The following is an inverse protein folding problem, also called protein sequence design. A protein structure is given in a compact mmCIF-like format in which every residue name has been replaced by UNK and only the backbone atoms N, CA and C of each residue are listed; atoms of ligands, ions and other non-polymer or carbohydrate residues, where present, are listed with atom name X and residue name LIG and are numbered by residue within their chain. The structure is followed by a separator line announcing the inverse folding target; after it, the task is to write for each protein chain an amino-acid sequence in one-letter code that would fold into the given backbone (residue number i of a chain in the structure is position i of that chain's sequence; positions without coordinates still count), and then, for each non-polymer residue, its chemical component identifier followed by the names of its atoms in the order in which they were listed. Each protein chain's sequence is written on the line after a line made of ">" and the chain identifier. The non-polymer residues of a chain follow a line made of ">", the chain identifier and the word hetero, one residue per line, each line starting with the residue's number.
data_IF_335517831417
#
_entry.id   IF_335517831417
#
_cell.length_a   1.000
_cell.length_b   1.000
_cell.length_c   1.000
_cell.angle_alpha   90.00
_cell.angle_beta   90.00
_cell.angle_gamma   90.00
#
_symmetry.space_group_name_H-M   'P 1'
#
loop_
_entity.id
_entity.type
_entity.pdbx_description
1 polymer ?
#
# COMPACT_ATOMS: atom_id res chain seq x y z
N UNK A 1 2.14 -19.18 12.06
CA UNK A 1 2.42 -18.54 13.11
C UNK A 1 2.14 -17.94 13.58
N UNK A 2 1.23 -17.93 15.15
CA UNK A 2 0.36 -16.93 15.37
C UNK A 2 1.62 -15.47 15.96
N UNK A 3 1.34 -14.54 15.87
CA UNK A 3 1.97 -13.22 16.55
C UNK A 3 3.35 -12.25 15.82
N UNK A 4 3.32 -12.66 14.49
CA UNK A 4 4.91 -12.13 13.79
C UNK A 4 3.68 -11.28 12.58
N UNK A 5 3.09 -10.00 12.87
CA UNK A 5 2.63 -8.82 12.20
C UNK A 5 3.45 -8.39 11.55
N UNK A 6 2.92 -8.53 10.15
CA UNK A 6 3.56 -7.43 8.98
C UNK A 6 2.16 -6.34 8.42
N UNK A 7 2.80 -5.54 8.11
CA UNK A 7 2.03 -4.24 7.70
C UNK A 7 2.61 -3.62 6.44
N UNK A 8 1.66 -3.18 5.49
CA UNK A 8 1.58 -2.38 4.39
C UNK A 8 0.65 -1.10 4.69
N UNK A 9 1.39 -0.02 4.64
CA UNK A 9 1.05 1.16 4.44
C UNK A 9 0.88 1.85 3.41
N UNK A 10 -0.06 2.03 2.60
CA UNK A 10 -0.07 2.70 1.27
C UNK A 10 -0.79 4.28 1.66
N UNK A 11 -0.22 5.25 1.61
CA UNK A 11 -1.07 6.66 1.31
C UNK A 11 -1.08 6.50 -0.36
N UNK A 12 -2.43 7.74 -0.36
CA UNK A 12 -2.94 8.11 -1.70
C UNK A 12 -3.32 9.92 -1.42
N UNK A 13 -3.20 10.46 -2.50
CA UNK A 13 -2.82 12.14 -2.88
C UNK A 13 -4.38 12.77 -2.26
N UNK A 14 -5.36 12.12 -2.59
CA UNK A 14 -6.62 12.68 -2.37
C UNK A 14 -7.85 11.37 -2.48
N UNK A 15 -9.17 12.19 -1.98
CA UNK A 15 -10.18 11.10 -2.29
C UNK A 15 -10.97 11.74 -3.28
N UNK A 16 -11.66 11.20 -4.08
CA UNK A 16 -12.35 11.35 -4.92
C UNK A 16 -11.52 11.92 -5.99
N UNK A 17 -9.92 10.84 -6.68
CA UNK A 17 -9.64 11.82 -7.82
C UNK A 17 -9.21 9.80 -8.47
N UNK A 18 -9.10 9.83 -9.81
CA UNK A 18 -9.33 8.59 -10.60
C UNK A 18 -7.88 8.05 -10.29
N UNK A 19 -7.14 8.20 -10.38
CA UNK A 19 -5.74 7.86 -9.78
C UNK A 19 -5.83 6.46 -8.40
N UNK A 20 -6.03 7.25 -7.39
CA UNK A 20 -6.45 6.62 -6.24
C UNK A 20 -7.59 5.80 -5.92
N UNK A 21 -8.82 6.01 -6.58
CA UNK A 21 -9.85 5.15 -7.14
C UNK A 21 -9.30 3.89 -7.56
N UNK A 22 -8.85 3.70 -8.53
CA UNK A 22 -8.15 2.43 -9.56
C UNK A 22 -6.91 1.68 -8.44
N UNK A 23 -6.38 2.39 -7.63
CA UNK A 23 -5.31 2.10 -6.52
C UNK A 23 -6.00 1.25 -5.72
N UNK A 24 -7.34 1.84 -5.15
CA UNK A 24 -7.83 1.64 -3.78
C UNK A 24 -8.50 0.25 -4.07
N UNK A 25 -9.52 -0.03 -5.35
CA UNK A 25 -10.00 -0.83 -5.82
C UNK A 25 -9.37 -2.07 -6.08
N UNK A 26 -8.12 -1.93 -7.00
CA UNK A 26 -6.57 -3.02 -6.64
C UNK A 26 -6.82 -3.64 -5.50
N UNK A 27 -6.42 -2.83 -4.63
CA UNK A 27 -6.22 -2.77 -3.54
C UNK A 27 -7.15 -4.15 -2.52
N UNK A 28 -8.29 -3.75 -2.55
CA UNK A 28 -9.35 -4.28 -2.54
C UNK A 28 -10.02 -5.76 -2.87
N UNK A 29 -9.75 -6.19 -4.52
CA UNK A 29 -9.84 -6.65 -4.90
C UNK A 29 -8.83 -7.94 -4.70
N UNK A 30 -7.33 -7.76 -4.72
CA UNK A 30 -6.67 -8.69 -4.17
C UNK A 30 -6.19 -8.76 -2.40
N UNK A 31 -7.28 -8.38 -1.87
CA UNK A 31 -7.28 -8.44 -0.36
C UNK A 31 -6.96 -9.76 0.19
N UNK A 32 -7.09 -10.61 -0.70
CA UNK A 32 -6.65 -12.34 -0.46
C UNK A 32 -5.85 -12.42 -0.22
N UNK A 33 -4.70 -12.30 -1.43
CA UNK A 33 -3.50 -12.44 -1.71
C UNK A 33 -2.32 -11.70 -0.25
N UNK A 34 -2.96 -10.71 0.03
CA UNK A 34 -2.45 -9.90 1.32
C UNK A 34 -2.68 -11.27 2.73
N UNK A 35 -3.97 -11.23 3.04
CA UNK A 35 -4.81 -12.00 3.89
C UNK A 35 -3.70 -13.81 3.65
N UNK A 36 -3.27 -14.03 3.15
CA UNK A 36 -2.52 -14.98 2.60
C UNK A 36 -1.12 -15.30 3.02
N UNK A 37 -0.71 -13.87 3.33
CA UNK A 37 0.75 -13.55 3.36
C UNK A 37 0.61 -13.25 4.66
N UNK A 38 -0.31 -12.96 5.71
CA UNK A 38 -0.55 -12.73 7.28
C UNK A 38 -0.29 -11.27 6.97
N UNK A 39 -0.26 -10.37 6.44
CA UNK A 39 -0.43 -8.67 6.14
C UNK A 39 -1.47 -8.01 6.35
N UNK A 40 -1.46 -7.63 7.24
CA UNK A 40 -2.63 -6.30 7.32
C UNK A 40 -2.02 -4.99 6.71
N UNK A 41 -3.14 -3.97 6.39
CA UNK A 41 -3.02 -3.32 4.92
C UNK A 41 -3.40 -2.14 6.10
N UNK A 42 -3.50 -0.80 5.43
CA UNK A 42 -3.80 0.28 5.98
C UNK A 42 -3.76 1.29 4.68
N UNK A 43 -4.57 2.32 4.43
CA UNK A 43 -4.75 3.36 3.36
C UNK A 43 -4.99 4.60 3.94
N UNK A 44 -4.13 6.20 3.52
CA UNK A 44 -4.02 7.10 4.65
C UNK A 44 -4.00 7.89 3.23
N UNK A 45 -4.72 8.94 3.78
CA UNK A 45 -4.64 10.22 3.06
C UNK A 45 -4.83 11.55 4.32
N UNK A 46 -4.96 12.88 3.44
CA UNK A 46 -5.10 13.71 4.49
C UNK A 46 -6.37 14.39 4.45
N UNK A 47 -7.25 13.77 3.70
CA UNK A 47 -8.89 13.98 3.58
C UNK A 47 -9.77 13.29 5.06
N UNK A 48 -10.76 14.05 4.93
CA UNK A 48 -11.43 13.75 6.09
C UNK A 48 -12.41 12.43 6.52
N UNK A 49 -12.37 11.57 7.11
CA UNK A 49 -12.84 10.51 7.83
C UNK A 49 -14.50 10.27 6.84
N UNK A 50 -14.78 11.73 7.06
CA UNK A 50 -16.35 11.73 6.32
C UNK A 50 -16.24 11.61 4.87
N UNK A 51 -15.21 12.10 4.39
CA UNK A 51 -14.64 12.22 2.87
C UNK A 51 -14.54 10.22 2.77
N UNK A 52 -13.37 9.65 3.33
CA UNK A 52 -13.31 8.44 3.00
C UNK A 52 -14.35 8.04 3.11
N UNK A 53 -15.45 7.70 4.12
CA UNK A 53 -16.96 6.96 4.37
C UNK A 53 -17.46 7.02 2.90
N UNK A 54 -18.02 8.63 2.50
CA UNK A 54 -18.36 8.95 1.10
C UNK A 54 -17.73 8.29 0.10
N UNK A 55 -16.37 8.29 -0.26
CA UNK A 55 -15.82 8.17 -1.51
C UNK A 55 -15.93 6.95 -1.36
N UNK A 56 -15.45 6.13 -0.20
CA UNK A 56 -15.67 4.64 -0.13
C UNK A 56 -16.51 3.82 -0.84
N UNK A 57 -17.81 4.38 -1.06
CA UNK A 57 -18.59 3.54 -1.80
C UNK A 57 -18.44 3.94 -3.15
N UNK A 58 -17.66 4.50 -3.22
CA UNK A 58 -17.02 4.79 -5.31
C UNK A 58 -15.91 3.83 -5.49
N UNK A 59 -15.23 3.71 -4.28
CA UNK A 59 -14.04 2.78 -4.41
C UNK A 59 -14.96 0.89 -4.19
N UNK A 60 -15.85 0.92 -3.46
CA UNK A 60 -16.01 -0.55 -3.27
C UNK A 60 -17.24 -1.03 -4.00
N UNK A 61 -18.14 -0.51 -4.86
CA UNK A 61 -18.62 -0.75 -6.22
C UNK A 61 -17.79 -1.92 -6.80
N UNK A 62 -16.88 -2.04 -6.27
CA UNK A 62 -15.40 -2.80 -6.67
C UNK A 62 -15.12 -4.25 -5.53
N UNK A 63 -15.54 -3.66 -4.29
CA UNK A 63 -15.68 -5.18 -3.24
C UNK A 63 -15.21 -4.77 -1.81
N UNK A 64 -16.01 -5.05 -1.02
CA UNK A 64 -16.69 -4.34 0.01
C UNK A 64 -15.74 -4.96 1.54
N UNK A 65 -14.90 -4.31 2.18
CA UNK A 65 -13.86 -4.28 4.14
C UNK A 65 -14.19 -2.54 4.14
N UNK A 66 -13.98 -2.41 4.92
CA UNK A 66 -13.90 -0.77 5.29
C UNK A 66 -12.52 -0.52 6.24
N UNK A 67 -11.99 0.32 6.27
CA UNK A 67 -11.23 1.10 7.75
C UNK A 67 -10.12 1.89 7.31
N UNK A 68 -9.90 2.74 7.93
CA UNK A 68 -8.10 3.94 7.75
C UNK A 68 -8.44 4.94 8.01
N UNK A 69 -7.72 5.23 9.35
CA UNK A 69 -7.10 6.55 10.06
C UNK A 69 -6.24 7.75 9.46
N UNK A 70 -5.90 8.66 9.43
CA UNK A 70 -4.93 9.63 9.48
C UNK A 70 -3.56 9.62 10.18
N UNK A 71 -2.01 9.38 9.19
CA UNK A 71 -0.77 9.53 10.28
C UNK A 71 0.51 10.33 9.27
N UNK A 72 -0.25 11.09 8.21
CA UNK A 72 0.80 11.60 7.01
C UNK A 72 2.00 12.13 7.36
N UNK A 73 1.79 13.63 8.08
CA UNK A 73 2.63 14.49 8.68
C UNK A 73 3.73 14.26 8.97
N UNK A 74 3.36 12.69 9.90
CA UNK A 74 4.87 11.89 10.50
C UNK A 74 5.48 10.99 9.91
N UNK A 75 5.43 10.61 8.58
CA UNK A 75 5.59 10.11 8.11
C UNK A 75 6.79 10.15 6.58
N UNK A 76 6.65 11.84 6.49
CA UNK A 76 6.85 12.21 5.03
C UNK A 76 6.38 12.37 3.83
N UNK A 77 5.53 12.31 3.94
CA UNK A 77 4.51 11.42 2.95
C UNK A 77 4.00 12.83 2.29
N UNK A 78 4.55 14.17 2.16
CA UNK A 78 4.15 15.24 1.40
C UNK A 78 4.51 15.38 -0.05
N UNK A 79 3.45 15.40 -1.38
CA UNK A 79 4.00 16.06 -2.67
C UNK A 79 3.77 17.24 -2.84
N UNK A 80 5.65 17.67 -3.10
CA UNK A 80 5.52 19.19 -3.50
C UNK A 80 4.78 19.44 -4.35
N UNK A 81 3.91 19.70 -5.70
CA UNK A 81 3.45 19.41 -6.82
C UNK A 81 2.39 19.64 -6.89
N UNK A 82 1.62 18.62 -5.96
CA UNK A 82 -0.33 18.25 -5.64
C UNK A 82 -0.51 19.10 -4.70
N UNK A 83 -1.31 20.47 -4.59
CA UNK A 83 -1.21 21.32 -3.67
C UNK A 83 -3.04 21.20 -3.61
N UNK A 84 -3.75 21.35 -2.43
CA UNK A 84 -5.19 21.61 -2.30
C UNK A 84 -5.74 23.05 -2.34
N UNK A 85 -7.16 22.92 -2.87
CA UNK A 85 -7.60 24.27 -3.15
C UNK A 85 -7.06 25.51 -2.04
N UNK A 86 -6.50 25.21 -0.79
CA UNK A 86 -6.15 26.19 0.22
C UNK A 86 -4.56 26.43 0.54
N UNK A 87 -3.55 25.21 -0.68
CA UNK A 87 -2.50 25.44 -1.53
C UNK A 87 -1.75 24.60 -0.27
N UNK A 88 -2.04 23.78 0.38
CA UNK A 88 -1.31 23.25 0.80
C UNK A 88 -0.86 21.58 0.42
N UNK A 89 -0.13 21.36 0.60
CA UNK A 89 0.67 19.98 -0.25
C UNK A 89 0.26 18.81 -0.07
N UNK A 90 -0.83 18.08 -0.52
CA UNK A 90 -1.18 16.86 -0.54
C UNK A 90 -0.11 15.49 -0.19
N UNK A 91 -0.79 14.44 0.12
CA UNK A 91 -0.42 13.45 0.40
C UNK A 91 1.06 12.44 -1.39
N UNK A 92 2.10 11.98 -0.98
CA UNK A 92 2.28 11.65 -2.07
C UNK A 92 1.74 10.05 -2.48
N UNK A 93 1.58 9.39 -3.21
CA UNK A 93 1.40 8.09 -3.37
C UNK A 93 2.99 7.42 -2.73
N UNK A 94 3.02 7.24 -1.64
CA UNK A 94 3.81 5.92 -0.69
C UNK A 94 3.46 4.75 -0.12
N UNK A 95 4.13 3.84 -0.42
CA UNK A 95 4.11 2.27 0.23
C UNK A 95 5.38 2.20 1.19
N UNK A 96 5.06 1.74 2.33
CA UNK A 96 5.75 1.80 3.51
C UNK A 96 5.47 -0.36 3.77
N UNK A 97 6.50 -1.23 3.84
CA UNK A 97 6.46 -2.31 4.17
C UNK A 97 6.96 -2.45 5.54
N UNK A 98 6.39 -2.86 6.05
CA UNK A 98 6.55 -2.55 7.82
C UNK A 98 6.82 -4.13 8.32
N UNK A 99 7.66 -4.60 8.67
CA UNK A 99 8.58 -6.19 9.46
C UNK A 99 8.03 -5.88 10.76
N UNK A 100 8.20 -6.70 11.36
CA UNK A 100 7.77 -6.95 12.93
C UNK A 100 8.72 -5.82 13.76
N UNK A 101 9.85 -5.15 13.30
CA UNK A 101 11.08 -5.00 14.24
C UNK A 101 10.74 -3.36 13.73
N UNK A 102 10.69 -3.30 12.66
CA UNK A 102 11.14 -2.36 11.54
C UNK A 102 10.46 -1.89 9.77
N UNK A 103 10.68 -1.15 9.55
CA UNK A 103 10.30 -0.83 8.14
C UNK A 103 11.42 -1.34 7.29
N UNK A 104 11.09 -1.93 5.62
CA UNK A 104 11.74 -3.12 5.36
C UNK A 104 11.70 -2.63 4.21
N UNK A 105 10.86 -1.60 3.43
CA UNK A 105 11.04 -1.21 1.83
C UNK A 105 10.38 0.04 2.03
N UNK A 106 10.42 1.11 1.31
CA UNK A 106 9.67 2.22 0.96
C UNK A 106 9.86 2.22 -0.66
N UNK A 107 8.44 2.84 -1.32
CA UNK A 107 8.37 2.87 -2.91
C UNK A 107 7.07 4.61 -2.49
N UNK A 108 8.07 5.58 -3.59
CA UNK A 108 7.54 6.74 -4.22
C UNK A 108 7.19 6.64 -5.02
N UNK A 109 6.22 7.25 -5.62
CA UNK A 109 5.69 7.52 -6.82
C UNK A 109 4.86 8.94 -6.96
N UNK A 110 4.54 9.65 -7.88
CA UNK A 110 4.35 10.89 -7.90
C UNK A 110 2.69 10.55 -7.96
N UNK A 111 2.19 11.20 -7.49
CA UNK A 111 0.47 11.36 -8.03
C UNK A 111 -0.23 10.92 -9.55
N UNK A 112 0.81 11.45 -10.49
CA UNK A 112 0.74 11.14 -12.18
C UNK A 112 0.95 9.92 -12.01
N UNK A 113 1.75 8.79 -11.24
CA UNK A 113 2.14 7.65 -11.76
C UNK A 113 0.93 6.39 -10.79
N UNK A 114 -0.01 5.94 -11.23
CA UNK A 114 -0.42 4.80 -10.53
C UNK A 114 0.55 3.69 -10.26
N UNK A 115 0.26 2.78 -9.31
CA UNK A 115 1.43 1.91 -8.36
C UNK A 115 0.91 0.27 -9.12
N UNK A 116 1.88 -0.61 -9.11
CA UNK A 116 2.19 -1.72 -10.00
C UNK A 116 1.71 -2.42 -8.23
N UNK A 117 0.45 -3.20 -8.03
CA UNK A 117 0.63 -4.30 -6.85
C UNK A 117 1.07 -4.93 -6.88
N UNK A 118 1.56 -5.96 -8.45
CA UNK A 118 2.39 -7.50 -9.03
C UNK A 118 2.92 -7.05 -7.81
N UNK A 119 4.33 -5.85 -7.90
CA UNK A 119 5.58 -5.64 -7.71
C UNK A 119 5.40 -5.55 -5.85
N UNK A 120 4.03 -4.64 -5.54
CA UNK A 120 4.11 -5.02 -3.98
C UNK A 120 4.28 -6.40 -3.41
N UNK A 121 2.88 -7.56 -4.18
CA UNK A 121 2.92 -8.56 -3.73
C UNK A 121 4.27 -9.38 -4.10
N UNK A 122 5.34 -9.11 -4.75
CA UNK A 122 6.61 -9.66 -5.87
C UNK A 122 8.06 -9.53 -4.16
N UNK A 123 7.74 -8.12 -3.77
CA UNK A 123 8.78 -7.94 -2.91
C UNK A 123 8.19 -8.14 -1.60
N UNK A 124 6.63 -8.20 -0.96
CA UNK A 124 6.48 -9.30 0.23
C UNK A 124 7.06 -10.36 0.28
N UNK A 125 6.81 -11.38 -0.92
CA UNK A 125 7.08 -12.58 -0.79
C UNK A 125 8.30 -12.80 -0.56
N UNK A 126 9.42 -11.75 -1.30
CA UNK A 126 10.66 -11.92 -1.60
C UNK A 126 11.03 -11.42 0.11
N UNK A 127 10.63 -10.36 0.89
CA UNK A 127 10.63 -9.98 2.03
C UNK A 127 10.58 -11.19 3.39
N UNK A 128 9.75 -11.96 2.87
CA UNK A 128 9.32 -13.01 3.93
C UNK A 128 10.47 -14.13 3.86
N UNK A 129 10.73 -14.15 2.42
CA UNK A 129 11.28 -15.28 2.20
C UNK A 129 12.88 -15.55 2.84
N UNK A 130 13.17 -13.96 2.81
CA UNK A 130 14.57 -13.80 2.65
C UNK A 130 14.05 -13.34 4.66
N UNK A 131 13.32 -13.70 5.38
CA UNK A 131 13.33 -13.66 6.70
C UNK A 131 13.31 -14.72 7.28
N UNK A 132 12.98 -15.89 6.59
CA UNK A 132 12.72 -17.14 6.96
C UNK A 132 14.36 -17.75 6.40
N UNK A 133 14.93 -17.78 5.34
CA UNK A 133 15.52 -18.39 4.83
C UNK A 133 16.98 -17.51 4.63
N UNK A 134 17.95 -18.26 5.00
CA UNK A 134 19.04 -17.38 5.10
C UNK A 134 19.79 -17.44 3.56
N UNK A 135 19.17 -16.59 2.47
CA UNK A 135 18.98 -16.30 1.09
C UNK A 135 18.98 -14.82 0.62
N UNK A 136 19.06 -14.76 -0.83
CA UNK A 136 18.87 -13.52 -1.33
C UNK A 136 18.08 -13.72 -2.45
N UNK A 137 17.22 -12.78 -2.56
CA UNK A 137 16.25 -12.81 -4.40
C UNK A 137 17.20 -11.97 -5.49
N UNK A 138 17.16 -12.54 -6.69
CA UNK A 138 18.12 -12.01 -7.67
C UNK A 138 16.92 -10.39 -8.09
N UNK A 139 17.86 -9.85 -9.40
CA UNK A 139 16.67 -9.20 -10.03
C UNK A 139 15.96 -9.90 -10.65
N UNK A 140 14.64 -8.72 -11.19
CA UNK A 140 13.79 -9.26 -11.85
C UNK A 140 13.34 -11.16 -10.73
N UNK A 141 13.25 -11.49 -9.82
CA UNK A 141 13.05 -12.58 -9.15
C UNK A 141 11.28 -12.91 -9.21
N UNK A 142 11.09 -14.40 -9.47
CA UNK A 142 9.83 -14.15 -9.27
C UNK A 142 9.74 -15.80 -8.26
N UNK A 143 8.00 -15.63 -7.57
CA UNK A 143 8.00 -16.79 -6.44
C UNK A 143 7.70 -18.35 -7.55
N UNK A 144 7.52 -18.60 -8.30
CA UNK A 144 7.58 -19.68 -9.67
C UNK A 144 8.88 -20.23 -9.64
N UNK A 145 9.70 -19.69 -9.53
CA UNK A 145 11.07 -20.12 -10.11
C UNK A 145 11.80 -21.09 -8.71
N UNK A 146 11.08 -20.82 -7.82
CA UNK A 146 11.70 -22.12 -6.52
C UNK A 146 10.88 -23.09 -6.67
N UNK A 147 9.78 -23.36 -7.78
CA UNK A 147 9.08 -24.74 -8.02
C UNK A 147 9.65 -25.49 -9.07
N UNK A 148 11.03 -25.44 -9.60
CA UNK A 148 11.91 -25.88 -10.22
C UNK A 148 12.65 -26.79 -9.89
N UNK A 149 12.62 -27.04 -8.34
CA UNK A 149 13.28 -28.65 -7.99
C UNK A 149 12.04 -29.69 -7.54
#
# INVERSE_FOLDING_TARGET
>A
MPGILWGVLFSHTQDFTPVCTTELACAAKINFEFKKRNFKKIALSIDSVADHLAWSKDVMPFNSESGCSPLSVQLGMLDPDEIDKDGMPLTVLCVFVVGPDKMKLSIMYPATTGRNFDELLRVIDSLQLTALETLATPVDWKVHMLTGR
#
